data_IF_628397699709
#
_entry.id   IF_628397699709
#
_cell.length_a   1.000
_cell.length_b   1.000
_cell.length_c   1.000
_cell.angle_alpha   90.00
_cell.angle_beta   90.00
_cell.angle_gamma   90.00
#
_symmetry.space_group_name_H-M   'P 1'
#
loop_
_entity.id
_entity.type
_entity.pdbx_description
1 polymer ?
#
# COMPACT_ATOMS: atom_id res chain seq x y z
N UNK A 1 4.82 -8.83 -2.77
CA UNK A 1 3.19 -9.20 -3.05
C UNK A 1 3.33 -10.79 -2.16
N UNK A 2 2.25 -10.84 -1.40
CA UNK A 2 2.31 -12.40 -0.64
C UNK A 2 1.52 -13.18 -1.56
N UNK A 3 2.01 -14.56 -1.51
CA UNK A 3 0.87 -15.51 -2.23
C UNK A 3 -0.15 -15.66 -2.18
N UNK A 4 -0.55 -15.24 -1.01
CA UNK A 4 -2.41 -14.71 -0.27
C UNK A 4 -2.83 -13.55 -1.56
N UNK A 5 -1.92 -12.61 -1.74
CA UNK A 5 -2.34 -11.08 -2.26
C UNK A 5 -2.47 -11.73 -3.66
N UNK A 6 -1.53 -11.88 -4.30
CA UNK A 6 -1.44 -12.57 -5.53
C UNK A 6 -2.56 -13.57 -5.77
N UNK A 7 -3.03 -14.55 -5.41
CA UNK A 7 -4.52 -14.95 -5.06
C UNK A 7 -5.70 -14.37 -5.73
N UNK A 8 -6.17 -13.85 -4.30
CA UNK A 8 -7.05 -12.63 -4.29
C UNK A 8 -7.02 -12.21 -5.45
N UNK A 9 -6.35 -11.41 -5.62
CA UNK A 9 -5.51 -10.16 -7.03
C UNK A 9 -6.72 -11.22 -7.78
N UNK A 10 -6.12 -12.03 -8.45
CA UNK A 10 -6.13 -13.21 -9.79
C UNK A 10 -8.00 -13.48 -9.63
N UNK A 11 -8.59 -13.98 -8.12
CA UNK A 11 -9.82 -14.28 -8.40
C UNK A 11 -10.98 -12.97 -8.55
N UNK A 12 -10.18 -11.48 -7.96
CA UNK A 12 -10.96 -10.51 -8.43
C UNK A 12 -11.12 -10.33 -10.37
N UNK A 13 -10.09 -10.75 -10.84
CA UNK A 13 -9.62 -10.29 -12.32
C UNK A 13 -10.63 -11.64 -12.49
N UNK A 14 -10.85 -12.80 -12.16
CA UNK A 14 -11.65 -13.87 -12.77
C UNK A 14 -13.47 -13.43 -12.20
N UNK A 15 -13.64 -12.76 -11.31
CA UNK A 15 -15.00 -12.06 -10.95
C UNK A 15 -15.38 -11.07 -12.11
N UNK A 16 -14.68 -10.50 -12.42
CA UNK A 16 -14.85 -9.06 -13.25
C UNK A 16 -15.15 -9.73 -14.71
N UNK A 17 -14.73 -10.54 -14.94
CA UNK A 17 -14.39 -11.50 -16.49
C UNK A 17 -15.71 -12.47 -16.37
N UNK A 18 -16.20 -13.05 -15.53
CA UNK A 18 -17.37 -13.82 -15.11
C UNK A 18 -16.50 -15.36 -15.98
N UNK A 19 -15.25 -15.35 -15.47
CA UNK A 19 -14.52 -16.96 -15.59
C UNK A 19 -15.03 -18.09 -14.87
N UNK A 20 -15.65 -19.41 -15.77
CA UNK A 20 -15.84 -20.12 -15.13
C UNK A 20 -15.33 -21.18 -13.72
N UNK A 21 -16.06 -21.29 -12.66
CA UNK A 21 -16.35 -22.20 -11.50
C UNK A 21 -14.65 -23.10 -11.80
N UNK A 22 -14.43 -24.04 -12.87
CA UNK A 22 -13.17 -25.21 -12.83
C UNK A 22 -12.22 -24.23 -12.97
N UNK A 23 -11.99 -22.90 -13.64
CA UNK A 23 -10.69 -22.29 -13.44
C UNK A 23 -10.26 -21.88 -12.02
N UNK A 24 -11.43 -21.52 -11.22
CA UNK A 24 -11.36 -20.57 -10.15
C UNK A 24 -10.70 -22.26 -8.96
N UNK A 25 -11.20 -23.57 -9.39
CA UNK A 25 -10.89 -24.36 -8.58
C UNK A 25 -9.38 -24.74 -8.86
N UNK A 26 -8.93 -24.80 -10.13
CA UNK A 26 -7.52 -25.14 -10.89
C UNK A 26 -6.53 -23.86 -10.16
N UNK A 27 -7.04 -22.90 -10.08
CA UNK A 27 -5.79 -21.77 -9.31
C UNK A 27 -5.84 -21.99 -7.67
N UNK A 28 -6.75 -22.19 -7.01
CA UNK A 28 -6.57 -22.78 -5.76
C UNK A 28 -5.81 -23.93 -5.82
N UNK A 29 -6.01 -24.76 -6.68
CA UNK A 29 -5.00 -26.06 -6.12
C UNK A 29 -3.90 -25.53 -6.79
N UNK A 30 -3.33 -24.44 -8.06
CA UNK A 30 -2.26 -23.94 -8.07
C UNK A 30 -1.37 -23.25 -6.89
N UNK A 31 -2.35 -23.09 -5.89
CA UNK A 31 -1.85 -21.99 -4.78
C UNK A 31 -1.46 -22.81 -3.44
N UNK A 32 -2.58 -23.47 -3.48
CA UNK A 32 -1.81 -24.66 -2.45
C UNK A 32 -0.54 -25.45 -2.82
N UNK A 33 -0.22 -25.55 -3.84
CA UNK A 33 0.84 -25.92 -3.93
C UNK A 33 2.08 -24.65 -4.11
N UNK A 34 1.71 -24.04 -3.94
CA UNK A 34 2.71 -22.50 -4.31
C UNK A 34 2.77 -22.28 -2.86
N UNK A 35 1.68 -22.49 -1.80
CA UNK A 35 2.00 -22.26 -0.64
C UNK A 35 3.62 -23.20 0.08
N UNK A 36 2.77 -24.31 -0.16
CA UNK A 36 3.62 -26.00 0.34
C UNK A 36 5.03 -25.84 -0.28
N UNK A 37 5.58 -25.23 -1.60
CA UNK A 37 6.50 -24.91 -1.88
C UNK A 37 7.32 -23.72 -1.96
N UNK A 38 6.75 -22.79 -0.65
CA UNK A 38 7.50 -21.62 -0.63
C UNK A 38 7.38 -21.83 0.99
N UNK A 39 9.00 -21.52 1.66
CA UNK A 39 8.85 -22.62 2.97
C UNK A 39 8.86 -20.81 4.10
N UNK A 40 8.59 -20.14 3.76
CA UNK A 40 9.07 -18.73 4.01
C UNK A 40 8.60 -17.57 3.33
N UNK A 41 7.80 -16.39 3.70
CA UNK A 41 6.67 -15.90 2.88
C UNK A 41 7.03 -14.93 1.93
N UNK A 42 8.16 -15.11 1.12
CA UNK A 42 8.96 -15.15 -0.06
C UNK A 42 8.93 -15.66 -1.32
N UNK A 43 7.91 -15.27 -1.95
CA UNK A 43 7.36 -16.47 -3.50
C UNK A 43 8.91 -16.90 -4.21
N UNK A 44 9.71 -17.56 -4.24
CA UNK A 44 10.73 -18.11 -4.25
C UNK A 44 9.91 -18.81 -6.09
N UNK A 45 8.81 -19.13 -6.27
CA UNK A 45 8.61 -19.46 -7.76
C UNK A 45 8.28 -18.30 -8.59
N UNK A 46 8.44 -17.04 -7.86
CA UNK A 46 8.69 -16.01 -8.72
C UNK A 46 9.93 -15.81 -10.05
N UNK A 47 10.99 -16.29 -9.34
CA UNK A 47 12.28 -16.77 -9.66
C UNK A 47 11.99 -17.90 -10.94
N UNK A 48 11.25 -18.37 -11.07
CA UNK A 48 11.15 -19.60 -12.25
C UNK A 48 9.95 -19.51 -13.59
N UNK A 49 10.85 -19.68 -14.35
CA UNK A 49 10.14 -19.72 -15.58
C UNK A 49 8.71 -20.16 -15.79
N UNK A 50 7.76 -20.11 -16.11
CA UNK A 50 6.15 -20.53 -16.46
C UNK A 50 6.04 -22.08 -16.68
N UNK A 51 7.30 -22.87 -17.67
CA UNK A 51 7.49 -23.78 -18.16
C UNK A 51 8.06 -24.83 -16.84
N UNK A 52 9.16 -24.49 -15.98
CA UNK A 52 9.67 -24.86 -14.85
C UNK A 52 8.24 -25.23 -13.59
N UNK A 53 7.65 -23.93 -13.66
CA UNK A 53 6.18 -23.88 -12.84
C UNK A 53 5.56 -25.17 -12.81
N UNK A 54 5.11 -25.30 -14.10
CA UNK A 54 4.59 -26.28 -14.89
C UNK A 54 5.05 -27.80 -14.45
N UNK A 55 6.80 -28.08 -14.68
CA UNK A 55 6.83 -29.48 -14.49
C UNK A 55 6.89 -29.42 -12.86
N UNK A 56 7.27 -28.33 -11.90
CA UNK A 56 7.26 -28.65 -10.36
C UNK A 56 6.01 -29.03 -10.02
N UNK A 57 4.74 -28.67 -10.55
CA UNK A 57 3.85 -28.54 -10.23
C UNK A 57 2.83 -29.97 -10.83
N UNK A 58 3.46 -30.52 -11.89
CA UNK A 58 2.86 -32.00 -12.17
C UNK A 58 3.96 -32.65 -11.43
N UNK A 59 5.12 -32.73 -11.31
CA UNK A 59 5.95 -33.45 -10.12
C UNK A 59 5.61 -33.69 -8.84
N UNK A 60 4.48 -32.54 -8.45
CA UNK A 60 4.04 -32.14 -6.72
C UNK A 60 3.16 -33.01 -6.68
N UNK A 61 2.26 -33.44 -8.07
CA UNK A 61 0.97 -33.50 -7.97
C UNK A 61 0.72 -35.43 -8.65
N UNK A 62 1.90 -35.52 -9.23
CA UNK A 62 2.60 -36.93 -9.86
C UNK A 62 1.20 -37.09 -10.75
N UNK A 63 0.97 -35.93 -11.87
CA UNK A 63 0.02 -35.62 -13.22
C UNK A 63 0.72 -34.97 -13.83
N UNK A 64 0.11 -35.44 -14.84
CA UNK A 64 -0.26 -34.45 -15.92
C UNK A 64 -0.95 -33.22 -15.61
N UNK A 65 -0.97 -31.97 -15.99
CA UNK A 65 -1.77 -30.52 -16.06
C UNK A 65 -2.72 -30.95 -17.21
N UNK A 66 -4.21 -30.53 -16.53
CA UNK A 66 -5.20 -30.47 -17.61
C UNK A 66 -5.08 -29.00 -17.95
N UNK A 67 -5.97 -28.74 -19.19
CA UNK A 67 -6.63 -27.62 -19.62
C UNK A 67 -7.21 -26.39 -18.46
N UNK A 68 -7.70 -26.45 -17.19
CA UNK A 68 -8.18 -25.66 -16.29
C UNK A 68 -6.87 -25.04 -15.70
N UNK A 69 -5.93 -26.14 -15.01
CA UNK A 69 -4.73 -26.21 -14.19
C UNK A 69 -3.46 -25.01 -15.22
N UNK A 70 -3.43 -25.59 -16.42
CA UNK A 70 -2.53 -25.02 -17.33
C UNK A 70 -2.78 -23.59 -17.07
N UNK A 71 -3.90 -23.45 -17.85
CA UNK A 71 -4.38 -21.52 -17.85
C UNK A 71 -4.40 -21.09 -16.50
N UNK A 72 -4.79 -21.62 -15.88
CA UNK A 72 -4.26 -21.20 -14.57
C UNK A 72 -3.07 -20.52 -14.25
N UNK A 73 -2.13 -21.25 -14.45
CA UNK A 73 -0.45 -21.01 -14.39
C UNK A 73 -0.19 -20.06 -15.58
N UNK A 74 -0.86 -19.99 -16.53
CA UNK A 74 -0.73 -18.57 -17.48
C UNK A 74 -1.18 -17.37 -17.12
N UNK A 75 -2.11 -17.47 -16.33
CA UNK A 75 -3.01 -16.48 -15.41
C UNK A 75 -2.04 -15.96 -14.57
N UNK A 76 -1.65 -16.68 -13.99
CA UNK A 76 -0.69 -15.95 -12.82
C UNK A 76 0.58 -15.10 -13.49
N UNK A 77 1.16 -15.93 -14.53
CA UNK A 77 2.46 -15.17 -15.44
C UNK A 77 1.64 -14.12 -16.23
N UNK A 78 0.70 -14.15 -16.54
CA UNK A 78 -0.02 -12.78 -17.34
C UNK A 78 -0.04 -11.98 -16.38
N UNK A 79 -0.40 -12.24 -15.32
CA UNK A 79 -0.55 -11.03 -13.95
C UNK A 79 0.56 -10.89 -13.90
N UNK A 80 1.52 -11.21 -13.47
CA UNK A 80 3.02 -11.35 -12.80
C UNK A 80 3.73 -10.30 -14.23
N UNK A 81 3.80 -10.58 -15.53
CA UNK A 81 4.26 -10.41 -16.49
C UNK A 81 3.45 -8.83 -16.98
N UNK A 82 1.97 -8.93 -16.57
CA UNK A 82 1.34 -7.29 -17.11
C UNK A 82 1.75 -6.52 -16.08
N UNK A 83 2.01 -6.80 -14.45
CA UNK A 83 2.21 -5.59 -13.98
C UNK A 83 4.13 -5.32 -13.49
N UNK A 84 4.87 -6.52 -14.12
CA UNK A 84 6.30 -5.82 -14.45
C UNK A 84 6.53 -4.92 -15.56
N UNK A 85 5.60 -5.65 -16.52
CA UNK A 85 5.58 -4.77 -18.31
C UNK A 85 5.68 -2.86 -17.84
N UNK A 86 4.09 -3.79 -16.85
CA UNK A 86 3.38 -1.90 -16.63
C UNK A 86 5.00 -1.25 -15.78
N UNK A 87 5.72 -1.81 -15.41
CA UNK A 87 6.88 -1.22 -14.20
C UNK A 87 7.80 -0.68 -15.45
N UNK A 88 8.27 -1.70 -16.11
CA UNK A 88 9.17 -1.23 -17.69
C UNK A 88 9.10 -0.24 -18.32
N UNK A 89 7.56 -0.53 -18.39
CA UNK A 89 6.79 0.38 -19.80
C UNK A 89 6.82 1.97 -18.98
N UNK A 90 6.86 1.91 -17.14
CA UNK A 90 6.77 3.45 -16.77
C UNK A 90 8.41 3.69 -16.57
N UNK A 91 9.43 2.52 -16.62
CA UNK A 91 10.63 3.04 -16.72
C UNK A 91 11.38 3.58 -17.74
N UNK A 92 10.73 3.03 -19.14
CA UNK A 92 11.34 3.03 -20.32
C UNK A 92 10.61 4.26 -21.12
N UNK A 93 8.76 4.46 -20.52
CA UNK A 93 8.29 6.02 -20.77
C UNK A 93 9.09 7.48 -20.27
N UNK A 94 9.85 7.25 -19.79
CA UNK A 94 11.12 8.25 -18.50
C UNK A 94 12.09 8.78 -19.58
N UNK A 95 12.15 8.24 -20.81
CA UNK A 95 13.42 8.66 -21.52
C UNK A 95 12.94 8.72 -22.75
N UNK A 96 12.76 10.33 -23.42
CA UNK A 96 12.35 10.94 -24.52
C UNK A 96 11.08 10.19 -25.56
N UNK A 97 10.03 11.01 -25.66
CA UNK A 97 9.99 11.80 -27.02
C UNK A 97 8.28 12.77 -27.04
N UNK A 98 8.57 13.77 -26.98
CA UNK A 98 7.14 14.38 -27.55
C UNK A 98 6.42 13.76 -28.96
N UNK A 99 5.00 12.99 -28.21
CA UNK A 99 4.29 12.69 -29.14
C UNK A 99 2.69 13.52 -28.99
N UNK A 100 2.04 13.95 -29.74
CA UNK A 100 0.82 14.73 -29.21
C UNK A 100 -0.25 14.48 -27.84
N UNK A 101 -1.11 15.28 -27.51
CA UNK A 101 -1.53 15.10 -26.64
C UNK A 101 -2.84 14.27 -26.89
N UNK A 102 -3.09 12.73 -27.13
CA UNK A 102 -4.58 12.38 -26.56
C UNK A 102 -4.45 11.54 -24.86
N UNK A 103 -4.81 12.14 -23.81
CA UNK A 103 -4.74 11.41 -22.54
C UNK A 103 -5.71 10.29 -22.35
N UNK A 104 -5.00 9.05 -22.21
CA UNK A 104 -6.19 8.24 -22.12
C UNK A 104 -6.63 8.32 -21.02
N UNK A 105 -7.63 8.20 -20.77
CA UNK A 105 -8.89 8.64 -19.92
C UNK A 105 -8.55 7.79 -18.50
N UNK A 106 -8.15 7.96 -17.42
CA UNK A 106 -7.88 7.14 -16.19
C UNK A 106 -9.17 6.88 -15.93
N UNK A 107 -9.47 5.38 -15.73
CA UNK A 107 -10.84 4.83 -15.52
C UNK A 107 -10.83 5.55 -13.83
N UNK A 108 -12.05 6.00 -13.39
CA UNK A 108 -12.00 6.36 -12.22
C UNK A 108 -11.86 5.20 -10.94
N UNK A 109 -11.14 5.33 -10.06
CA UNK A 109 -11.58 3.62 -9.05
C UNK A 109 -12.40 3.95 -8.65
N UNK A 110 -13.18 2.95 -7.82
CA UNK A 110 -14.54 3.10 -6.66
C UNK A 110 -14.41 4.24 -6.14
N UNK A 111 -15.60 4.63 -5.84
CA UNK A 111 -15.92 5.33 -4.66
C UNK A 111 -15.54 4.87 -3.64
N UNK A 112 -16.11 3.55 -2.90
CA UNK A 112 -15.82 2.43 -2.51
C UNK A 112 -14.32 2.20 -2.36
N UNK A 113 -13.43 2.07 -1.24
CA UNK A 113 -11.75 2.47 -1.35
C UNK A 113 -11.51 1.81 -0.35
N UNK A 114 -10.39 0.75 -0.51
CA UNK A 114 -10.25 0.31 0.64
C UNK A 114 -8.31 0.67 0.32
N UNK A 115 -8.19 1.03 2.06
CA UNK A 115 -6.82 1.63 2.33
C UNK A 115 -5.48 0.44 2.04
N UNK A 116 -3.85 0.60 2.67
CA UNK A 116 -3.01 0.19 2.24
C UNK A 116 -2.88 -0.65 3.37
N UNK A 117 -2.06 -1.53 3.90
CA UNK A 117 -1.57 -2.33 4.92
C UNK A 117 -0.42 -1.41 5.10
N UNK A 118 -0.08 -1.57 6.80
CA UNK A 118 0.75 -0.88 7.39
C UNK A 118 1.94 -1.17 6.60
N UNK A 119 3.21 -0.24 6.51
CA UNK A 119 4.64 -0.67 6.58
C UNK A 119 5.21 -0.35 7.85
N UNK A 120 5.94 -1.60 7.74
CA UNK A 120 6.44 -1.75 9.37
C UNK A 120 7.76 -2.63 9.00
N UNK A 121 8.25 -2.18 10.01
CA UNK A 121 9.59 -2.61 10.09
C UNK A 121 9.97 -3.81 11.81
N UNK A 122 11.26 -4.39 11.73
CA UNK A 122 11.59 -5.08 13.10
C UNK A 122 11.00 -4.67 14.00
N UNK A 123 11.35 -3.51 13.99
CA UNK A 123 11.10 -2.63 15.83
C UNK A 123 10.75 -0.86 15.45
N UNK A 124 9.39 -0.83 15.01
CA UNK A 124 9.43 0.23 14.99
C UNK A 124 9.14 1.31 15.98
N UNK A 125 9.97 2.46 16.10
CA UNK A 125 9.38 3.49 17.46
C UNK A 125 8.05 4.33 16.72
N UNK A 126 8.26 4.91 15.95
CA UNK A 126 7.13 5.98 15.73
C UNK A 126 6.15 4.94 14.62
N UNK A 127 4.71 5.42 14.69
CA UNK A 127 4.01 5.32 14.10
C UNK A 127 3.35 6.52 13.55
N UNK A 128 3.37 6.82 12.08
CA UNK A 128 3.01 8.14 10.99
C UNK A 128 1.20 7.60 10.67
N UNK A 129 0.36 8.28 10.87
CA UNK A 129 -0.72 8.26 10.80
C UNK A 129 -1.50 9.01 9.66
N UNK A 130 -1.87 8.59 8.84
CA UNK A 130 -2.74 10.13 7.43
C UNK A 130 -4.17 9.41 7.64
N UNK A 131 -5.16 10.19 6.84
CA UNK A 131 -6.41 9.73 6.99
C UNK A 131 -6.86 8.42 6.19
N UNK A 132 -6.58 8.43 4.92
CA UNK A 132 -6.39 7.22 3.60
C UNK A 132 -6.03 7.57 2.67
N UNK A 133 -5.28 6.44 1.97
CA UNK A 133 -4.43 6.73 1.05
C UNK A 133 -5.11 7.55 -0.29
N UNK A 134 -4.41 8.27 -0.65
CA UNK A 134 -4.92 9.12 -2.26
C UNK A 134 -5.26 7.80 -3.20
N UNK A 135 -5.90 8.44 -4.02
CA UNK A 135 -6.13 7.44 -5.23
C UNK A 135 -4.82 7.09 -6.47
N UNK A 136 -3.43 7.80 -6.39
CA UNK A 136 -2.46 7.73 -6.72
C UNK A 136 -1.50 6.13 -6.06
N UNK A 137 -2.04 7.02 -5.01
CA UNK A 137 -1.51 5.53 -3.67
C UNK A 137 -1.78 4.43 -3.72
N UNK A 138 -3.49 4.39 -3.97
CA UNK A 138 -3.82 3.03 -4.06
C UNK A 138 -3.90 2.87 -5.16
N UNK A 139 -3.48 2.95 -6.56
CA UNK A 139 -3.48 2.42 -7.54
C UNK A 139 -1.86 1.79 -7.92
N UNK A 140 -0.90 2.90 -7.29
CA UNK A 140 0.66 2.00 -6.48
C UNK A 140 0.76 1.48 -5.70
N UNK A 141 -0.30 1.17 -5.14
CA UNK A 141 0.04 0.65 -3.75
C UNK A 141 0.74 0.84 -2.73
N UNK A 142 1.14 2.22 -2.70
CA UNK A 142 2.23 2.60 -1.56
C UNK A 142 1.91 3.99 -1.35
N UNK A 143 2.69 4.20 -0.16
CA UNK A 143 1.88 5.88 0.21
C UNK A 143 2.55 7.10 -0.25
N UNK A 144 1.63 8.06 0.05
CA UNK A 144 2.07 9.13 -0.64
C UNK A 144 2.79 9.38 -1.98
N UNK A 145 2.05 8.83 -2.84
CA UNK A 145 2.47 8.36 -4.39
C UNK A 145 2.51 9.85 -5.18
N UNK A 146 1.43 10.77 -4.95
CA UNK A 146 1.32 12.17 -5.52
C UNK A 146 2.00 13.36 -4.89
N UNK A 147 3.57 12.72 -5.89
CA UNK A 147 4.95 13.63 -5.03
C UNK A 147 4.87 15.08 -6.16
N UNK A 148 4.23 15.46 -6.62
CA UNK A 148 3.85 17.10 -7.14
C UNK A 148 2.75 17.35 -6.46
N UNK A 149 1.58 17.20 -5.29
CA UNK A 149 1.25 17.50 -4.81
C UNK A 149 1.07 17.43 -2.87
N UNK A 150 1.79 16.40 -2.53
CA UNK A 150 2.02 15.77 -1.27
C UNK A 150 3.98 16.02 -0.93
N UNK A 151 4.39 16.54 0.08
CA UNK A 151 5.72 16.60 0.35
C UNK A 151 6.39 15.48 0.82
N UNK A 152 5.21 14.26 1.40
CA UNK A 152 5.81 13.86 2.29
C UNK A 152 7.52 12.96 2.28
N UNK A 153 7.70 12.54 0.86
CA UNK A 153 8.57 12.04 0.99
C UNK A 153 10.04 12.95 0.64
N UNK A 154 9.75 13.94 0.71
CA UNK A 154 10.47 15.01 0.67
C UNK A 154 10.73 15.20 1.37
N UNK A 155 10.26 15.29 2.82
CA UNK A 155 10.66 15.34 4.12
C UNK A 155 11.04 14.60 4.69
N UNK A 156 10.72 13.35 4.79
CA UNK A 156 11.50 12.37 5.08
C UNK A 156 12.98 12.07 4.24
N UNK A 157 13.45 12.19 3.31
CA UNK A 157 14.47 12.25 2.37
C UNK A 157 15.75 13.35 2.76
N UNK A 158 14.88 15.08 3.12
CA UNK A 158 15.77 15.75 4.36
C UNK A 158 16.07 15.61 5.34
N UNK A 159 15.04 14.70 6.39
CA UNK A 159 15.39 14.13 7.38
C UNK A 159 16.34 13.45 7.97
N UNK A 160 16.41 11.94 7.47
CA UNK A 160 17.35 10.77 7.40
C UNK A 160 18.13 10.35 6.30
N UNK A 161 18.93 11.28 5.39
CA UNK A 161 19.58 11.19 4.29
C UNK A 161 18.81 11.11 2.89
N UNK A 162 19.35 10.90 2.21
CA UNK A 162 19.31 10.85 1.31
C UNK A 162 19.00 8.88 0.40
N UNK A 163 17.60 8.61 0.40
CA UNK A 163 17.69 7.42 -0.26
C UNK A 163 18.48 7.19 -1.20
N UNK A 164 18.90 5.76 -1.08
CA UNK A 164 19.37 4.82 -2.10
C UNK A 164 18.89 4.58 -3.15
N UNK A 165 19.07 5.10 -4.55
CA UNK A 165 17.97 5.04 -5.33
C UNK A 165 17.46 3.25 -5.76
N UNK A 166 17.97 2.47 -5.65
CA UNK A 166 17.52 0.81 -5.38
C UNK A 166 17.00 1.16 -4.75
N UNK A 167 16.72 1.48 -3.21
CA UNK A 167 15.90 1.44 -1.66
C UNK A 167 14.74 1.00 -1.76
N UNK A 168 13.43 1.61 -2.72
CA UNK A 168 12.21 1.39 -2.39
C UNK A 168 11.67 2.70 -1.52
N UNK A 169 10.67 3.03 -0.72
CA UNK A 169 10.39 4.15 -0.08
C UNK A 169 10.03 3.21 1.41
N UNK A 170 9.32 1.99 1.03
CA UNK A 170 9.10 1.10 2.22
C UNK A 170 10.19 0.86 2.69
N UNK A 171 11.12 0.57 2.10
CA UNK A 171 12.32 -0.22 3.08
C UNK A 171 12.85 0.90 3.44
N UNK A 172 13.18 2.28 2.71
CA UNK A 172 13.84 3.38 3.33
C UNK A 172 12.75 4.14 4.94
N UNK A 173 11.71 3.89 4.83
CA UNK A 173 10.86 4.35 6.10
C UNK A 173 11.38 3.40 7.46
N UNK A 174 11.13 2.03 6.38
CA UNK A 174 11.29 1.05 7.50
C UNK A 174 12.29 1.22 8.69
N UNK A 175 13.38 0.87 7.91
CA UNK A 175 14.86 1.02 8.33
C UNK A 175 15.36 2.28 9.08
N UNK A 176 14.28 2.97 8.95
CA UNK A 176 14.55 4.36 9.83
C UNK A 176 13.16 3.93 11.31
N UNK A 177 12.88 2.99 11.79
CA UNK A 177 12.45 2.78 12.48
C UNK A 177 10.86 3.61 12.59
N UNK A 178 10.31 3.78 11.83
CA UNK A 178 8.77 4.67 10.87
C UNK A 178 8.09 3.57 10.73
N UNK A 179 7.16 3.16 11.66
CA UNK A 179 5.74 2.69 10.73
C UNK A 179 4.96 3.80 10.42
N UNK A 180 4.52 3.35 8.89
CA UNK A 180 3.58 4.32 8.37
C UNK A 180 1.96 3.25 8.28
N UNK A 181 0.85 3.83 8.52
CA UNK A 181 -0.32 3.54 8.49
C UNK A 181 -1.26 5.07 7.89
N UNK A 182 -2.17 4.48 8.36
CA UNK A 182 -3.72 5.63 7.74
C UNK A 182 -5.17 5.23 8.77
N UNK A 183 -5.75 5.90 9.49
CA UNK A 183 -6.70 5.51 10.67
C UNK A 183 -7.86 4.94 9.84
N UNK A 184 -8.16 4.78 7.83
CA UNK A 184 -9.15 4.50 7.76
C UNK A 184 -8.80 3.31 7.03
N UNK A 185 -9.30 2.27 7.29
CA UNK A 185 -8.93 0.98 6.49
C UNK A 185 -9.93 1.18 5.09
N UNK A 186 -11.21 1.23 5.63
CA UNK A 186 -12.35 1.35 4.09
C UNK A 186 -13.14 2.03 4.22
N UNK A 187 -13.81 2.63 3.02
CA UNK A 187 -15.12 3.42 3.17
C UNK A 187 -15.32 3.68 2.00
N UNK A 188 -16.76 4.73 2.27
CA UNK A 188 -16.74 5.26 1.01
C UNK A 188 -16.00 7.04 0.60
N UNK A 189 -15.36 7.22 -0.48
CA UNK A 189 -14.82 8.32 -0.46
C UNK A 189 -14.35 8.80 -2.33
N UNK A 190 -15.46 9.62 -2.50
CA UNK A 190 -15.28 10.24 -3.94
C UNK A 190 -14.23 10.98 -3.93
N UNK A 191 -13.12 10.74 -5.19
CA UNK A 191 -12.12 11.45 -5.61
C UNK A 191 -11.51 11.11 -4.49
N UNK A 192 -9.77 12.14 -4.32
CA UNK A 192 -8.77 11.79 -3.55
C UNK A 192 -8.19 12.41 -2.62
N UNK A 193 -9.40 13.70 -2.68
CA UNK A 193 -9.27 15.00 -1.42
C UNK A 193 -10.55 14.39 -0.25
N UNK A 194 -9.82 15.13 1.20
CA UNK A 194 -10.80 14.71 2.70
C UNK A 194 -12.32 14.99 2.21
N UNK A 195 -12.74 16.18 1.22
CA UNK A 195 -14.10 16.70 0.80
C UNK A 195 -15.18 15.21 0.55
N UNK A 196 -14.37 14.16 -0.14
CA UNK A 196 -15.54 13.27 -0.39
C UNK A 196 -15.64 11.87 -0.11
N UNK A 197 -15.58 12.21 1.81
CA UNK A 197 -15.88 10.87 2.31
C UNK A 197 -17.36 10.97 3.05
N UNK A 198 -17.70 9.81 2.97
CA UNK A 198 -19.29 9.28 3.69
C UNK A 198 -18.74 8.82 5.01
N UNK A 199 -18.85 10.12 5.99
CA UNK A 199 -18.22 9.75 7.71
C UNK A 199 -18.54 8.57 7.84
N UNK A 200 -19.87 8.22 7.84
CA UNK A 200 -20.62 6.85 8.07
C UNK A 200 -20.43 5.65 7.35
N UNK A 201 -19.68 5.87 6.20
CA UNK A 201 -19.23 4.43 5.92
C UNK A 201 -17.93 3.84 6.23
N UNK A 202 -17.39 4.17 7.03
CA UNK A 202 -15.83 4.64 7.26
C UNK A 202 -15.34 3.62 8.61
N UNK A 203 -14.86 2.65 8.19
CA UNK A 203 -14.21 1.26 8.94
C UNK A 203 -12.78 1.67 9.09
N UNK A 204 -12.37 2.00 10.49
CA UNK A 204 -11.09 2.65 11.01
C UNK A 204 -10.39 0.94 11.41
N UNK A 205 -8.71 1.46 10.60
CA UNK A 205 -7.80 0.31 10.55
C UNK A 205 -7.86 -0.06 12.56
N UNK A 206 -7.55 -1.17 12.69
CA UNK A 206 -7.10 -1.71 13.96
C UNK A 206 -5.95 -1.52 14.77
N UNK A 207 -5.54 0.07 14.49
CA UNK A 207 -4.39 0.53 15.68
C UNK A 207 -4.10 -0.12 16.80
N UNK A 208 -5.64 -0.53 17.48
CA UNK A 208 -4.67 -0.99 19.02
C UNK A 208 -4.18 -1.87 19.03
N UNK A 209 -4.97 -3.45 18.51
CA UNK A 209 -4.05 -4.18 17.75
C UNK A 209 -2.66 -3.99 17.28
N UNK A 210 -2.63 -3.17 16.38
CA UNK A 210 -1.17 -2.98 16.14
C UNK A 210 -0.06 -2.26 17.31
N UNK A 211 -0.90 -1.75 17.71
CA UNK A 211 0.39 -1.33 18.90
C UNK A 211 0.71 -2.10 20.26
N UNK A 212 -0.33 -3.23 19.99
CA UNK A 212 0.31 -4.25 21.52
C UNK A 212 1.21 -5.42 20.32
N UNK A 213 1.29 -5.50 19.02
CA UNK A 213 1.82 -6.51 18.11
C UNK A 213 3.22 -5.77 18.19
N UNK A 214 3.22 -4.16 18.41
CA UNK A 214 4.55 -3.20 18.25
C UNK A 214 4.99 -2.71 19.57
N UNK A 215 4.95 -3.35 20.79
CA UNK A 215 5.32 -2.23 21.84
C UNK A 215 6.18 -1.21 22.19
N UNK A 216 6.99 -1.20 21.21
CA UNK A 216 8.61 -0.50 20.78
C UNK A 216 8.37 0.85 20.22
N UNK A 217 6.57 0.94 19.72
CA UNK A 217 6.29 1.94 19.23
C UNK A 217 5.84 3.08 20.64
N UNK A 218 6.73 4.12 20.46
CA UNK A 218 6.52 5.12 21.72
C UNK A 218 5.75 6.45 21.06
N UNK A 219 5.85 6.31 20.19
CA UNK A 219 5.38 7.68 19.31
C UNK A 219 4.37 7.67 18.36
N UNK A 220 3.06 7.83 18.38
CA UNK A 220 2.18 8.29 17.12
C UNK A 220 2.06 10.03 16.63
N UNK A 221 2.48 10.01 15.44
CA UNK A 221 2.53 10.85 14.53
C UNK A 221 1.03 10.98 13.87
N UNK A 222 0.22 12.15 13.61
CA UNK A 222 -0.51 12.69 13.39
C UNK A 222 -0.39 13.35 11.96
N UNK A 223 -0.37 12.96 10.43
CA UNK A 223 0.28 13.80 9.51
C UNK A 223 -1.50 14.57 9.38
N UNK A 224 -1.67 15.53 10.14
CA UNK A 224 -2.92 16.28 10.04
C UNK A 224 -3.38 16.81 10.97
N UNK A 225 -2.76 18.38 11.63
CA UNK A 225 -3.16 18.79 13.04
C UNK A 225 -4.59 19.61 13.05
N UNK A 226 -4.82 20.21 11.56
CA UNK A 226 -6.21 20.54 11.70
C UNK A 226 -7.23 19.82 12.35
N UNK A 227 -8.00 21.09 13.32
CA UNK A 227 -9.65 20.44 13.92
C UNK A 227 -10.40 18.91 13.05
N UNK A 228 -10.47 19.53 11.88
CA UNK A 228 -11.33 18.88 10.87
C UNK A 228 -12.86 18.74 10.99
N UNK A 229 -13.49 18.21 10.04
CA UNK A 229 -14.83 18.08 10.46
C UNK A 229 -15.89 16.64 10.13
N UNK A 230 -17.09 16.32 9.98
CA UNK A 230 -17.20 15.59 9.52
C UNK A 230 -17.39 15.61 7.74
N UNK A 231 -17.17 16.96 7.14
CA UNK A 231 -17.30 17.58 5.99
C UNK A 231 -15.55 17.20 5.26
N UNK A 232 -14.99 17.75 6.20
CA UNK A 232 -13.38 17.76 5.90
C UNK A 232 -12.96 16.80 7.26
N UNK A 233 -12.62 15.80 7.48
CA UNK A 233 -12.23 14.79 8.17
C UNK A 233 -10.57 15.30 7.92
N UNK A 234 -9.50 15.78 9.20
CA UNK A 234 -8.45 15.53 8.75
C UNK A 234 -7.93 14.62 9.95
N UNK A 235 -6.71 13.90 9.70
CA UNK A 235 -6.34 12.64 10.42
C UNK A 235 -6.66 12.96 12.51
N UNK A 236 -6.35 14.12 12.85
CA UNK A 236 -6.69 14.30 14.42
C UNK A 236 -8.27 14.49 14.13
N UNK A 237 -9.53 14.80 13.26
CA UNK A 237 -10.59 14.65 13.34
C UNK A 237 -11.09 12.79 13.26
N UNK A 238 -10.43 11.60 12.65
CA UNK A 238 -10.61 10.72 12.61
C UNK A 238 -10.38 9.96 13.66
N UNK A 239 -8.94 10.67 13.96
CA UNK A 239 -7.94 9.46 15.66
C UNK A 239 -9.01 9.95 16.81
N UNK A 240 -9.54 11.68 16.93
CA UNK A 240 -10.28 11.28 18.47
C UNK A 240 -11.83 10.66 17.78
N UNK A 241 -12.54 9.91 16.54
CA UNK A 241 -13.73 9.83 16.72
C UNK A 241 -13.47 8.41 16.75
N UNK A 242 -11.97 7.59 16.65
CA UNK A 242 -12.45 6.21 16.16
C UNK A 242 -11.32 5.36 17.49
N UNK A 243 -10.46 6.58 17.88
CA UNK A 243 -9.41 6.34 18.69
C UNK A 243 -9.50 6.62 19.98
N UNK A 244 -10.86 7.51 20.78
CA UNK A 244 -10.62 8.46 21.96
C UNK A 244 -10.37 7.89 23.61
N UNK A 245 -10.84 5.95 22.76
CA UNK A 245 -10.57 5.43 24.40
C UNK A 245 -8.78 4.35 23.91
N UNK A 246 -8.10 4.46 22.89
CA UNK A 246 -7.07 3.69 22.60
C UNK A 246 -5.89 3.87 24.14
N UNK A 247 -5.34 2.72 24.22
CA UNK A 247 -4.90 2.08 25.16
C UNK A 247 -3.27 2.47 25.09
N UNK A 248 -2.82 3.71 25.26
CA UNK A 248 -1.89 3.81 24.46
C UNK A 248 -0.98 4.56 25.37
N UNK A 249 0.05 4.26 26.15
CA UNK A 249 1.39 5.30 27.17
C UNK A 249 2.35 5.76 26.37
N UNK A 250 2.52 6.20 25.64
CA UNK A 250 3.18 6.88 24.54
C UNK A 250 2.57 8.61 24.08
N UNK A 251 3.45 8.76 23.72
CA UNK A 251 3.07 10.35 23.01
C UNK A 251 2.36 9.89 21.90
N UNK A 252 1.44 11.08 21.58
CA UNK A 252 0.80 11.32 20.64
C UNK A 252 1.05 12.72 19.91
N UNK A 253 1.26 13.27 19.31
CA UNK A 253 1.76 14.26 18.26
C UNK A 253 1.35 14.61 17.34
N UNK A 254 0.79 16.49 16.86
CA UNK A 254 -0.16 16.58 15.54
C UNK A 254 0.79 17.06 15.05
N UNK A 255 1.43 17.33 13.48
CA UNK A 255 2.25 17.59 12.73
C UNK A 255 1.00 18.52 11.92
N UNK A 256 1.34 19.53 10.68
CA UNK A 256 0.91 20.09 10.06
C UNK A 256 0.86 18.60 8.72
N UNK A 257 -0.65 18.62 8.09
CA UNK A 257 -0.34 18.14 6.94
C UNK A 257 0.81 17.93 5.55
N UNK A 258 1.23 17.17 5.05
CA UNK A 258 2.43 17.08 4.14
C UNK A 258 1.95 17.23 2.75
N UNK A 259 0.84 17.47 2.78
CA UNK A 259 -0.32 17.89 1.44
C UNK A 259 -0.11 19.03 1.07
N UNK A 260 0.29 19.27 -0.29
CA UNK A 260 0.46 21.02 -0.81
C UNK A 260 -0.90 21.90 -0.72
N UNK A 261 -1.75 21.19 0.16
CA UNK A 261 -3.33 21.99 0.50
C UNK A 261 -2.97 22.95 1.84
N UNK A 262 -1.60 22.41 2.42
CA UNK A 262 -1.79 23.01 3.56
C UNK A 262 -1.01 24.01 3.16
N UNK A 263 -1.30 25.41 4.38
CA UNK A 263 -0.76 26.69 3.76
C UNK A 263 0.28 26.85 3.91
N UNK A 264 1.53 26.11 4.98
CA UNK A 264 2.37 25.95 4.85
C UNK A 264 3.59 25.50 4.23
N UNK A 265 4.74 26.64 4.37
CA UNK A 265 6.01 26.29 3.07
C UNK A 265 6.62 25.50 3.31
N UNK A 266 7.36 24.42 2.05
CA UNK A 266 8.06 23.41 2.41
C UNK A 266 8.86 23.51 3.28
N UNK A 267 9.69 24.74 3.72
CA UNK A 267 10.44 24.80 5.09
C UNK A 267 9.92 24.82 5.95
N UNK A 268 9.05 25.31 6.38
CA UNK A 268 8.03 25.49 7.57
C UNK A 268 7.43 23.84 7.82
N UNK A 269 6.87 23.07 6.99
CA UNK A 269 7.20 21.90 6.99
C UNK A 269 7.96 20.93 7.50
N UNK A 270 9.10 21.39 7.31
CA UNK A 270 10.65 20.65 7.04
C UNK A 270 10.97 20.68 8.64
N UNK A 271 10.74 22.25 9.13
CA UNK A 271 11.00 22.43 10.30
C UNK A 271 10.23 21.84 11.86
N UNK A 272 8.66 21.67 11.45
CA UNK A 272 7.99 21.15 11.96
C UNK A 272 8.31 18.92 11.77
N UNK A 273 8.40 19.13 10.73
CA UNK A 273 8.71 17.54 10.71
C UNK A 273 9.87 17.30 11.76
N UNK A 274 10.89 18.12 11.64
CA UNK A 274 12.07 17.44 12.14
C UNK A 274 12.55 17.24 13.58
N UNK A 275 11.09 17.02 14.00
CA UNK A 275 10.92 16.34 15.61
C UNK A 275 10.94 14.71 15.48
N UNK A 276 10.76 14.14 14.48
CA UNK A 276 10.47 13.04 14.20
C UNK A 276 12.16 12.44 14.28
N UNK A 277 13.26 13.15 13.90
CA UNK A 277 14.17 12.70 13.92
C UNK A 277 14.92 12.67 15.63
N UNK A 278 14.07 13.12 17.19
CA UNK A 278 13.99 12.98 17.82
C UNK A 278 13.51 11.59 18.36
N UNK A 279 12.57 11.36 17.87
CA UNK A 279 11.62 9.68 18.27
C UNK A 279 12.07 8.40 17.78
N UNK A 280 12.63 8.68 16.71
CA UNK A 280 13.26 7.30 16.29
C UNK A 280 14.53 7.35 17.09
N UNK A 281 15.33 7.93 18.03
CA UNK A 281 16.47 7.52 18.75
C UNK A 281 16.41 5.80 19.81
#
# INVERSE_FOLDING_TARGET
MTTNELQKAIELQYQSKGIAKCRYNALNKVFTFLKDYNSKENAVFLNKSKEELKADYAQYWNKKLNGAENQAINDIYKYISTKSNFITIKKAANKEVKMKNDKPKSTPLSDHKIGLSAWVGDSPKVLILGTMPGDNSLREQAYYCDTAHNSFWKIMYSLFEEKDDMMSNRDFITSHNIALWDCVQSGIRKGSTDNGYDINSLIPNDIQSFLKEHPSIKTIVLNGKGKGSKKHPSTTFLFKRFFSTIDFDGKIVLLSSTSNTCSLTSEEKLEEWSVISEFVK
#
